data_IF_753616346518
#
_entry.id   IF_753616346518
#
_cell.length_a   1.000
_cell.length_b   1.000
_cell.length_c   1.000
_cell.angle_alpha   90.00
_cell.angle_beta   90.00
_cell.angle_gamma   90.00
#
_symmetry.space_group_name_H-M   'P 1'
#
loop_
_entity.id
_entity.type
_entity.pdbx_description
1 polymer ?
#
# COMPACT_ATOMS: atom_id res chain seq x y z
N UNK A 1 -21.80 -2.26 -0.09
CA UNK A 1 -21.38 -2.60 -1.50
C UNK A 1 -22.53 -3.00 -2.95
N UNK A 2 -23.48 -2.82 -2.89
CA UNK A 2 -24.48 -3.01 -4.31
C UNK A 2 -24.13 -1.94 -5.03
N UNK A 3 -23.92 -0.15 -4.96
CA UNK A 3 -23.81 0.26 -5.77
C UNK A 3 -22.49 1.51 -5.90
N UNK A 4 -21.17 -0.16 -4.85
CA UNK A 4 -19.67 0.79 -5.45
C UNK A 4 -19.46 2.38 -4.93
N UNK A 5 -20.31 2.74 -3.89
CA UNK A 5 -20.34 4.05 -3.50
C UNK A 5 -19.26 3.94 -2.18
N UNK A 6 -18.62 5.02 -1.69
CA UNK A 6 -18.22 5.37 -0.93
C UNK A 6 -18.56 6.77 -0.10
N UNK A 7 -19.46 6.94 1.08
CA UNK A 7 -20.27 8.38 1.75
C UNK A 7 -18.84 9.16 1.82
N UNK A 8 -18.77 10.62 1.54
CA UNK A 8 -18.22 11.47 1.67
C UNK A 8 -17.16 11.29 2.95
N UNK A 9 -18.28 11.02 4.43
CA UNK A 9 -17.88 10.94 5.61
C UNK A 9 -16.84 10.32 5.98
N UNK A 10 -16.67 9.41 4.86
CA UNK A 10 -15.60 8.02 4.83
C UNK A 10 -14.36 8.77 4.17
N UNK A 11 -14.70 9.09 3.42
CA UNK A 11 -13.27 9.69 2.47
C UNK A 11 -12.67 11.14 3.06
N UNK A 12 -12.81 11.21 4.50
CA UNK A 12 -11.90 12.17 4.96
C UNK A 12 -11.09 11.47 6.31
N UNK A 13 -9.51 11.93 5.70
CA UNK A 13 -8.42 11.11 6.91
C UNK A 13 -8.24 12.27 7.87
N UNK A 14 -7.77 12.09 9.07
CA UNK A 14 -6.86 12.93 10.18
C UNK A 14 -5.73 12.11 10.08
N UNK A 15 -4.56 13.23 9.51
CA UNK A 15 -3.05 12.91 9.18
C UNK A 15 -2.30 13.23 11.20
N UNK A 16 -1.73 12.75 11.64
CA UNK A 16 -1.24 13.10 12.74
C UNK A 16 0.31 12.99 12.48
N UNK A 17 1.31 13.73 12.44
CA UNK A 17 2.25 13.79 12.30
C UNK A 17 3.47 13.34 13.46
N UNK A 18 3.63 12.09 13.73
CA UNK A 18 4.44 11.20 14.43
C UNK A 18 5.99 11.77 14.10
N UNK A 19 6.96 11.93 15.35
CA UNK A 19 8.48 12.34 15.07
C UNK A 19 9.08 11.45 15.37
N UNK A 20 9.86 11.05 14.19
CA UNK A 20 10.51 9.94 14.29
C UNK A 20 11.91 9.54 14.70
N UNK A 21 12.36 11.39 14.96
CA UNK A 21 13.57 11.53 15.53
C UNK A 21 14.49 12.80 14.76
N UNK A 22 15.59 13.28 15.68
CA UNK A 22 16.46 14.34 15.10
C UNK A 22 15.76 15.73 15.71
N UNK A 23 15.65 16.73 14.51
CA UNK A 23 15.64 17.74 14.50
C UNK A 23 13.85 18.48 14.63
N UNK A 24 12.90 18.32 15.77
CA UNK A 24 11.91 18.83 15.67
C UNK A 24 10.92 19.84 14.56
N UNK A 25 12.32 20.71 14.26
CA UNK A 25 11.95 22.20 13.27
C UNK A 25 12.25 21.31 11.66
N UNK A 26 12.40 20.00 11.66
CA UNK A 26 12.40 19.59 9.94
C UNK A 26 11.11 18.40 9.54
N UNK A 27 10.63 18.82 8.95
CA UNK A 27 9.21 18.15 8.71
C UNK A 27 9.54 17.03 8.51
N UNK A 28 10.42 16.74 7.48
CA UNK A 28 11.04 15.24 7.36
C UNK A 28 11.31 14.51 8.26
N UNK A 29 11.37 14.58 9.30
CA UNK A 29 11.48 14.04 10.69
C UNK A 29 10.03 13.52 11.14
N UNK A 30 9.32 14.15 10.47
CA UNK A 30 7.39 13.33 10.77
C UNK A 30 7.05 12.36 9.93
N UNK A 31 6.58 11.71 10.55
CA UNK A 31 5.93 10.25 9.88
C UNK A 31 4.54 10.45 9.76
N UNK A 32 3.51 11.13 8.80
CA UNK A 32 2.09 11.45 8.89
C UNK A 32 1.47 9.82 9.07
N UNK A 33 0.61 9.79 9.58
CA UNK A 33 0.03 9.34 10.04
C UNK A 33 -2.05 9.03 10.10
N UNK A 34 -2.53 8.53 8.94
CA UNK A 34 -3.65 8.32 8.43
C UNK A 34 -4.66 8.12 8.83
N UNK A 35 -5.47 8.68 10.24
CA UNK A 35 -6.61 7.68 10.74
C UNK A 35 -7.59 7.89 9.77
N UNK A 36 -8.19 6.41 9.31
CA UNK A 36 -10.16 6.77 8.16
C UNK A 36 -10.61 6.60 9.31
N UNK A 37 -11.56 6.13 9.51
CA UNK A 37 -12.94 5.66 9.52
C UNK A 37 -13.02 4.03 10.25
N UNK A 38 -13.27 3.69 11.15
CA UNK A 38 -12.86 2.26 11.47
C UNK A 38 -13.77 1.25 10.78
N UNK A 39 -15.21 1.66 10.32
CA UNK A 39 -16.06 1.21 9.19
C UNK A 39 -15.08 1.04 7.95
N UNK A 40 -14.45 1.88 7.72
CA UNK A 40 -13.57 1.83 6.28
C UNK A 40 -12.41 0.52 6.55
N UNK A 41 -11.61 0.49 7.68
CA UNK A 41 -10.63 -0.12 8.10
C UNK A 41 -11.13 -1.78 7.75
N UNK A 42 -12.44 -1.98 8.65
CA UNK A 42 -13.36 -3.01 7.87
C UNK A 42 -13.88 -2.90 6.50
N UNK A 43 -13.62 -2.35 6.00
CA UNK A 43 -14.64 -2.90 4.35
C UNK A 43 -12.76 -3.16 3.76
N UNK A 44 -11.77 -2.44 3.93
CA UNK A 44 -10.85 -2.59 3.25
C UNK A 44 -10.47 -3.68 3.83
N UNK A 45 -10.44 -4.62 4.79
CA UNK A 45 -10.00 -5.97 5.31
C UNK A 45 -10.80 -6.92 3.83
N UNK A 46 -11.91 -6.62 4.03
CA UNK A 46 -12.55 -7.44 3.43
C UNK A 46 -12.75 -7.24 1.64
N UNK A 47 -12.24 -6.51 1.32
CA UNK A 47 -12.34 -6.14 -0.02
C UNK A 47 -10.59 -6.91 -0.21
N UNK A 48 -9.65 -6.68 0.39
CA UNK A 48 -8.36 -7.57 0.64
C UNK A 48 -8.13 -8.62 0.07
N UNK A 49 -8.97 -9.07 1.46
CA UNK A 49 -8.81 -10.77 1.59
C UNK A 49 -9.52 -11.50 -0.51
N UNK A 50 -10.75 -10.45 -0.57
CA UNK A 50 -11.27 -11.01 -1.78
C UNK A 50 -10.07 -10.61 -2.90
N UNK A 51 -9.57 -9.47 -3.21
CA UNK A 51 -8.45 -9.11 -3.78
C UNK A 51 -7.45 -10.64 -3.99
N UNK A 52 -6.95 -10.66 -2.84
CA UNK A 52 -5.53 -11.45 -2.65
C UNK A 52 -6.07 -12.76 -3.27
N UNK A 53 -7.22 -13.56 -3.17
CA UNK A 53 -7.94 -14.48 -3.58
C UNK A 53 -8.06 -14.82 -4.52
N UNK A 54 -8.03 -13.86 -5.63
CA UNK A 54 -8.51 -13.48 -7.10
C UNK A 54 -7.04 -13.87 -7.61
N UNK A 55 -5.77 -13.18 -6.79
CA UNK A 55 -4.63 -12.85 -7.41
C UNK A 55 -3.82 -14.19 -6.86
N UNK A 56 -3.92 -15.25 -6.30
CA UNK A 56 -3.31 -16.21 -5.81
C UNK A 56 -4.17 -17.63 -7.24
N UNK A 57 -5.47 -17.67 -6.81
CA UNK A 57 -6.10 -18.54 -7.57
C UNK A 57 -6.00 -18.27 -8.85
N UNK A 58 -5.72 -16.94 -9.23
CA UNK A 58 -5.55 -16.79 -10.97
C UNK A 58 -3.72 -16.67 -11.10
N UNK A 59 -2.79 -17.26 -10.42
CA UNK A 59 -1.73 -17.20 -10.34
C UNK A 59 -0.82 -15.90 -10.71
N UNK A 60 -1.67 -14.49 -10.28
CA UNK A 60 -1.10 -13.34 -10.78
C UNK A 60 -0.07 -12.51 -10.23
N UNK A 61 0.76 -13.31 -8.94
CA UNK A 61 1.21 -13.25 -7.93
C UNK A 61 3.01 -13.18 -8.01
N UNK A 62 3.90 -12.78 -8.22
CA UNK A 62 5.06 -12.69 -8.62
C UNK A 62 5.99 -14.03 -7.50
N UNK A 63 6.43 -14.66 -8.20
CA UNK A 63 6.82 -15.81 -7.34
C UNK A 63 7.66 -15.54 -6.26
N UNK A 64 8.32 -14.10 -6.54
CA UNK A 64 9.81 -14.08 -5.56
C UNK A 64 8.90 -12.68 -4.62
N UNK A 65 7.94 -12.56 -5.18
CA UNK A 65 7.20 -11.62 -4.22
C UNK A 65 6.97 -12.00 -2.31
N UNK A 66 7.55 -11.72 -1.45
CA UNK A 66 7.30 -12.23 -0.22
C UNK A 66 6.72 -11.23 0.36
N UNK A 67 6.55 -10.16 0.43
CA UNK A 67 5.90 -8.97 1.23
C UNK A 67 4.40 -8.94 0.98
N UNK A 68 3.44 -8.92 1.76
CA UNK A 68 2.14 -8.91 2.54
C UNK A 68 1.68 -9.79 1.46
N UNK A 69 2.44 -11.39 0.99
CA UNK A 69 1.79 -12.54 0.55
C UNK A 69 1.23 -13.31 1.68
N UNK A 70 0.36 -13.93 2.04
CA UNK A 70 0.05 -14.85 2.92
C UNK A 70 1.07 -16.14 3.35
N UNK A 71 1.18 -16.75 3.83
CA UNK A 71 2.83 -17.14 4.04
C UNK A 71 3.63 -17.28 3.66
N UNK A 72 4.30 -16.24 2.91
CA UNK A 72 5.65 -15.57 2.85
C UNK A 72 5.92 -14.85 4.39
N UNK A 73 7.25 -14.44 4.28
CA UNK A 73 7.92 -13.41 5.17
C UNK A 73 9.27 -13.37 4.61
N UNK A 74 9.20 -12.33 5.50
CA UNK A 74 11.00 -11.65 5.16
C UNK A 74 12.01 -12.90 5.66
N UNK A 75 11.77 -13.85 5.88
CA UNK A 75 12.45 -15.00 6.91
C UNK A 75 12.68 -15.78 5.46
N UNK A 76 11.33 -16.07 4.71
CA UNK A 76 10.93 -17.28 3.59
C UNK A 76 11.90 -16.10 2.55
N UNK A 77 11.77 -14.79 2.31
CA UNK A 77 12.56 -14.31 1.26
C UNK A 77 14.17 -14.38 1.63
N UNK A 78 14.48 -14.08 2.76
CA UNK A 78 16.23 -14.31 2.94
C UNK A 78 16.78 -15.35 2.94
N UNK A 79 16.09 -16.91 3.05
CA UNK A 79 16.05 -17.97 2.64
C UNK A 79 16.10 -18.38 1.26
N UNK A 80 15.53 -17.75 0.30
CA UNK A 80 15.62 -18.24 -0.93
C UNK A 80 16.78 -17.27 -1.46
N UNK A 81 16.84 -15.89 -0.96
CA UNK A 81 17.90 -15.74 -1.53
C UNK A 81 19.31 -15.88 -1.31
N UNK A 82 19.78 -16.43 -0.08
CA UNK A 82 20.79 -17.31 0.19
C UNK A 82 21.14 -18.96 -0.38
N UNK A 83 20.02 -19.83 -0.56
CA UNK A 83 20.14 -20.91 -1.62
C UNK A 83 20.33 -20.31 -2.98
N UNK A 84 19.39 -19.11 -3.65
CA UNK A 84 20.07 -18.56 -4.90
C UNK A 84 21.51 -18.25 -5.30
N UNK A 85 22.41 -17.81 -4.28
CA UNK A 85 23.47 -17.29 -3.90
C UNK A 85 24.23 -18.89 -3.78
N UNK A 86 24.40 -19.78 -3.15
CA UNK A 86 24.69 -20.64 -2.83
C UNK A 86 24.94 -21.51 -3.90
N UNK A 87 23.72 -21.88 -4.51
CA UNK A 87 23.63 -22.48 -6.42
C UNK A 87 24.65 -21.69 -7.33
N UNK A 88 24.65 -20.47 -7.15
CA UNK A 88 25.51 -19.60 -8.24
C UNK A 88 26.68 -19.89 -8.20
N UNK A 89 27.20 -19.50 -6.10
CA UNK A 89 28.70 -19.89 -5.67
C UNK A 89 29.21 -21.37 -6.13
N UNK A 90 28.16 -22.31 -5.96
CA UNK A 90 28.56 -23.77 -6.13
C UNK A 90 28.90 -24.20 -7.85
N UNK A 91 28.86 -23.33 -9.10
CA UNK A 91 28.55 -22.99 -10.18
C UNK A 91 29.91 -22.30 -10.75
N UNK A 92 30.37 -21.94 -9.60
CA UNK A 92 31.82 -21.04 -10.10
C UNK A 92 31.67 -19.83 -10.79
N UNK A 93 30.28 -19.21 -10.99
CA UNK A 93 29.96 -18.10 -11.05
C UNK A 93 30.13 -16.92 -10.56
N UNK A 94 29.78 -15.88 -10.84
CA UNK A 94 30.23 -14.60 -9.94
C UNK A 94 28.87 -14.07 -10.13
N UNK A 95 28.45 -13.17 -8.58
CA UNK A 95 27.22 -13.06 -8.30
C UNK A 95 27.79 -11.25 -8.10
N UNK A 96 26.63 -10.59 -8.28
CA UNK A 96 26.24 -9.04 -7.80
C UNK A 96 25.16 -8.97 -7.12
N UNK A 97 24.65 -8.40 -6.22
CA UNK A 97 23.53 -8.22 -5.51
C UNK A 97 22.95 -6.85 -5.57
N UNK A 98 21.91 -6.19 -5.94
CA UNK A 98 21.33 -4.71 -6.16
C UNK A 98 20.50 -5.04 -5.03
N UNK A 99 20.41 -3.61 -4.06
CA UNK A 99 19.42 -3.21 -3.27
C UNK A 99 18.74 -2.15 -3.28
N UNK A 100 17.34 -2.31 -3.46
CA UNK A 100 16.45 -1.28 -4.04
C UNK A 100 15.89 -0.78 -2.78
N UNK A 101 15.60 0.75 -2.52
CA UNK A 101 14.73 0.96 -2.11
C UNK A 101 13.92 2.24 -2.20
N UNK A 102 12.24 2.24 -2.18
CA UNK A 102 11.94 3.39 -2.74
C UNK A 102 11.34 4.53 -1.77
N UNK A 103 12.14 5.71 -1.76
CA UNK A 103 11.97 6.82 -1.14
C UNK A 103 10.67 7.66 -1.19
N UNK A 104 9.75 6.96 0.12
CA UNK A 104 8.26 7.45 0.74
C UNK A 104 7.09 6.84 -0.58
N UNK A 105 7.42 5.61 -1.28
CA UNK A 105 6.69 4.81 -1.66
C UNK A 105 5.13 5.04 -1.57
N UNK A 106 4.50 4.79 -0.41
CA UNK A 106 3.26 4.86 -0.14
C UNK A 106 2.80 6.49 -0.66
N UNK A 107 3.43 7.41 -0.71
CA UNK A 107 2.88 8.99 -0.77
C UNK A 107 3.04 9.11 -1.87
N UNK A 108 3.74 8.61 -3.19
CA UNK A 108 3.90 8.69 -4.52
C UNK A 108 3.07 7.62 -5.30
N UNK A 109 2.31 7.01 -4.77
CA UNK A 109 1.40 5.95 -5.74
C UNK A 109 0.39 6.89 -6.57
N UNK A 110 0.48 7.01 -7.91
CA UNK A 110 -0.32 7.89 -8.80
C UNK A 110 -1.56 7.09 -8.55
N UNK A 111 -2.47 7.40 -8.44
CA UNK A 111 -3.69 6.77 -8.67
C UNK A 111 -4.73 5.87 -9.78
N UNK A 112 -3.95 6.97 -10.93
CA UNK A 112 -4.43 6.77 -12.78
C UNK A 112 -3.14 5.07 -12.85
N UNK A 113 -2.14 5.20 -12.65
CA UNK A 113 -1.12 3.95 -13.06
C UNK A 113 -1.97 3.33 -11.80
N UNK A 114 -2.11 2.93 -10.86
CA UNK A 114 -2.49 1.97 -10.12
C UNK A 114 -4.16 1.50 -10.24
N UNK A 115 -5.10 2.06 -10.60
CA UNK A 115 -6.14 2.11 -11.17
C UNK A 115 -5.83 0.75 -12.79
N UNK A 116 -4.92 1.53 -13.75
CA UNK A 116 -4.76 0.82 -14.76
C UNK A 116 -4.37 -0.70 -14.54
N UNK A 117 -3.36 -0.53 -13.54
CA UNK A 117 -2.88 -2.30 -12.98
C UNK A 117 -3.63 -3.14 -12.42
N UNK A 118 -4.78 -2.63 -11.68
CA UNK A 118 -6.02 -2.74 -11.24
C UNK A 118 -6.79 -3.72 -12.30
N UNK A 119 -7.26 -2.96 -13.18
CA UNK A 119 -7.81 -3.24 -14.66
C UNK A 119 -7.33 -4.51 -15.30
N UNK A 120 -5.97 -4.16 -15.33
CA UNK A 120 -5.05 -5.18 -16.28
C UNK A 120 -4.96 -6.74 -15.08
N UNK A 121 -5.00 -6.93 -13.84
CA UNK A 121 -5.37 -8.05 -13.07
C UNK A 121 -6.82 -8.75 -13.20
N UNK A 122 -7.43 -8.20 -14.08
CA UNK A 122 -9.03 -8.70 -14.22
C UNK A 122 -9.91 -8.10 -13.35
N UNK A 123 -9.40 -7.62 -11.96
CA UNK A 123 -10.09 -6.85 -10.98
C UNK A 123 -11.10 -5.77 -11.48
N UNK A 124 -12.44 -6.47 -11.84
CA UNK A 124 -13.57 -5.46 -11.91
C UNK A 124 -14.52 -5.82 -11.16
N UNK A 125 -15.80 -4.99 -11.60
CA UNK A 125 -17.10 -5.11 -10.85
C UNK A 125 -17.23 -4.13 -9.66
N UNK A 126 -18.09 -4.45 -8.62
CA UNK A 126 -18.10 -3.78 -7.48
C UNK A 126 -16.74 -3.46 -6.96
N UNK A 127 -15.87 -4.57 -7.07
CA UNK A 127 -14.30 -4.58 -6.13
C UNK A 127 -13.57 -3.33 -6.71
N UNK A 128 -13.50 -3.29 -7.81
CA UNK A 128 -12.93 -2.89 -9.20
C UNK A 128 -13.33 -0.76 -8.85
N UNK A 129 -14.76 -0.57 -9.05
CA UNK A 129 -15.70 0.95 -8.49
C UNK A 129 -14.82 1.31 -7.35
N UNK A 130 -15.45 0.20 -6.23
CA UNK A 130 -15.00 0.73 -4.73
C UNK A 130 -13.47 0.82 -4.95
N UNK A 131 -12.78 0.40 -5.56
CA UNK A 131 -10.88 0.78 -5.63
C UNK A 131 -10.57 2.22 -6.30
N UNK A 132 -11.49 2.23 -6.92
CA UNK A 132 -11.31 3.59 -7.67
C UNK A 132 -12.40 4.52 -6.81
N UNK A 133 -13.19 3.90 -5.93
CA UNK A 133 -13.90 5.25 -5.63
C UNK A 133 -13.46 5.59 -4.10
N UNK A 134 -12.56 4.76 -3.90
CA UNK A 134 -11.65 4.49 -2.47
C UNK A 134 -10.56 5.40 -2.36
N UNK A 135 -9.67 5.72 -3.71
CA UNK A 135 -8.75 6.38 -4.18
C UNK A 135 -9.01 7.53 -4.49
N UNK A 136 -9.89 8.06 -5.22
CA UNK A 136 -10.85 9.24 -5.88
C UNK A 136 -11.47 10.12 -4.87
N UNK A 137 -11.25 11.55 -4.97
CA UNK A 137 -11.94 12.45 -4.33
C UNK A 137 -11.38 12.35 -2.41
N UNK A 138 -10.71 12.15 -2.23
CA UNK A 138 -10.36 11.77 -0.59
C UNK A 138 -10.03 13.05 -0.07
N UNK A 139 -10.12 12.74 1.01
CA UNK A 139 -9.70 14.59 1.99
C UNK A 139 -9.03 14.16 3.00
N UNK A 140 -8.18 15.06 3.43
CA UNK A 140 -7.37 14.93 4.77
C UNK A 140 -7.16 16.16 5.33
N UNK A 141 -6.84 16.36 6.68
CA UNK A 141 -6.60 17.72 7.62
C UNK A 141 -5.55 16.78 8.45
N UNK A 142 -4.49 17.72 8.32
CA UNK A 142 -3.24 17.50 9.91
C UNK A 142 -3.92 18.32 11.38
N UNK A 143 -4.02 16.82 12.26
CA UNK A 143 -3.74 17.05 13.48
C UNK A 143 -2.91 16.99 14.21
N UNK A 144 -2.12 18.28 14.92
CA UNK A 144 -1.02 18.95 15.12
C UNK A 144 -1.59 19.19 16.59
N UNK A 145 -1.29 18.53 18.04
CA UNK A 145 -1.09 19.09 19.34
C UNK A 145 -2.73 19.42 19.63
N UNK A 146 -3.75 18.62 18.91
CA UNK A 146 -5.03 19.26 19.46
C UNK A 146 -5.92 19.94 18.50
N UNK A 147 -4.82 20.58 17.68
CA UNK A 147 -5.25 21.37 16.53
C UNK A 147 -5.46 20.87 15.54
N UNK A 148 -6.24 21.55 14.28
CA UNK A 148 -6.55 20.74 13.25
C UNK A 148 -6.57 21.98 12.46
N UNK A 149 -5.70 21.57 10.87
CA UNK A 149 -5.73 22.14 9.68
C UNK A 149 -6.88 22.00 8.83
N UNK A 150 -7.05 23.23 7.97
CA UNK A 150 -8.22 22.85 6.82
C UNK A 150 -8.14 21.99 5.95
N UNK A 151 -9.09 21.41 5.84
CA UNK A 151 -9.23 20.07 4.50
C UNK A 151 -8.73 20.59 3.23
N UNK A 152 -7.75 19.40 3.06
CA UNK A 152 -7.19 19.26 1.62
C UNK A 152 -7.52 17.92 1.05
N UNK A 153 -7.59 17.93 -0.44
CA UNK A 153 -7.73 17.55 -1.09
C UNK A 153 -6.34 16.12 -1.24
N UNK A 154 -6.75 15.20 -1.37
CA UNK A 154 -5.48 13.80 -1.60
C UNK A 154 -4.98 13.35 -3.06
N UNK A 155 -4.17 14.43 -3.59
CA UNK A 155 -3.67 14.00 -5.13
C UNK A 155 -2.97 13.61 -5.29
N UNK A 156 -2.10 12.30 -4.91
CA UNK A 156 -1.39 11.37 -4.32
C UNK A 156 -1.21 10.26 -3.28
N UNK A 157 -1.21 8.72 -3.69
CA UNK A 157 -0.37 8.04 -2.43
C UNK A 157 -1.94 7.48 -1.54
N UNK A 158 -1.09 6.70 -1.26
CA UNK A 158 -2.33 5.15 0.06
C UNK A 158 -1.96 6.04 1.53
N UNK A 159 -3.60 5.95 2.09
CA UNK A 159 -3.88 6.19 3.71
C UNK A 159 -2.69 5.48 4.20
N UNK A 160 -1.42 5.83 5.01
CA UNK A 160 -0.10 5.34 5.54
C UNK A 160 -0.50 3.83 6.51
N UNK A 161 -1.59 3.98 6.93
CA UNK A 161 -2.06 2.96 7.94
C UNK A 161 -3.24 2.59 7.76
N UNK A 162 -3.58 2.79 6.51
CA UNK A 162 -4.89 2.14 5.80
C UNK A 162 -4.52 0.54 5.24
N UNK A 163 -4.68 -0.65 5.26
CA UNK A 163 -4.61 -1.93 5.07
C UNK A 163 -4.95 -2.17 3.71
N UNK A 164 -5.32 -1.28 2.60
CA UNK A 164 -5.54 -1.27 1.22
C UNK A 164 -3.95 -0.69 0.97
N UNK A 165 -3.17 -0.30 2.09
CA UNK A 165 -2.16 0.54 1.40
C UNK A 165 -0.74 -0.85 0.65
N UNK A 166 -1.36 -1.89 1.73
CA UNK A 166 -0.38 -3.25 1.20
C UNK A 166 -0.78 -4.01 -0.39
N UNK A 167 -2.15 -3.94 -0.58
CA UNK A 167 -2.59 -4.18 -0.99
C UNK A 167 -2.63 -3.60 -2.74
N UNK A 168 -2.14 -1.91 -2.74
CA UNK A 168 -1.69 -1.09 -3.94
C UNK A 168 -0.17 -1.79 -4.04
N UNK A 169 0.66 -2.47 -3.46
CA UNK A 169 1.98 -2.51 -3.55
C UNK A 169 2.33 -4.00 -4.11
N UNK A 170 0.58 -4.75 -4.12
CA UNK A 170 1.02 -6.07 -4.75
C UNK A 170 1.05 -5.69 -6.40
N UNK A 171 0.66 -4.46 -6.91
CA UNK A 171 0.30 -3.89 -8.23
C UNK A 171 1.95 -3.17 -8.39
N UNK A 172 2.61 -2.48 -7.48
CA UNK A 172 4.00 -1.57 -7.62
C UNK A 172 5.36 -2.44 -8.39
N UNK A 173 4.98 -3.56 -7.96
CA UNK A 173 6.04 -4.03 -8.05
C UNK A 173 6.25 -5.42 -9.01
#
# INVERSE_FOLDING_TARGET
LDEGKIPDLFKLAYVTPIHKGGSKLKPEQYRPVSLISHVMKIFERVVKRNIMKHLIEQNLINPGQHGFVPGRSTKTQLLQHYCDIFETLSEGTRIDTIFLDFAKAFDKVDHYILLQKVAKHKIKGKIGLWLHEFLNSRKYRVVANGEMSDVQDVLSGSPRDSFGSCAVYHYDI
#
